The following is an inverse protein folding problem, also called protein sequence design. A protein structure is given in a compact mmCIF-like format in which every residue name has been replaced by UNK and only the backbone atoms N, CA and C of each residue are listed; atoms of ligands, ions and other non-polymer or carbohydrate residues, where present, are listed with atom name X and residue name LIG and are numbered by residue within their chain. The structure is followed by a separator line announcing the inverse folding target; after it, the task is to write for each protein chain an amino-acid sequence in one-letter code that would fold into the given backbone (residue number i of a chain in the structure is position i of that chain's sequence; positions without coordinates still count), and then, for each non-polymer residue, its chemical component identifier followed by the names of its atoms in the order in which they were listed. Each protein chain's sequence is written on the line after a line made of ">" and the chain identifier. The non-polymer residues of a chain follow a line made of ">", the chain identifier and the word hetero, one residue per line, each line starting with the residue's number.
data_IF_493120581050
#
_entry.id   IF_493120581050
#
_cell.length_a   1.000
_cell.length_b   1.000
_cell.length_c   1.000
_cell.angle_alpha   90.00
_cell.angle_beta   90.00
_cell.angle_gamma   90.00
#
_symmetry.space_group_name_H-M   'P 1'
#
loop_
_entity.id
_entity.type
_entity.pdbx_description
1 polymer ?
#
# COMPACT_ATOMS: atom_id res chain seq x y z
N UNK A 1 5.09 3.67 2.66
CA UNK A 1 4.17 4.41 3.27
C UNK A 1 3.62 4.36 5.02
N UNK A 2 4.49 3.45 5.18
CA UNK A 2 4.37 2.97 7.23
C UNK A 2 4.71 4.25 7.90
N UNK A 3 5.38 5.24 7.65
CA UNK A 3 5.54 6.96 8.09
C UNK A 3 3.90 7.63 8.54
N UNK A 4 3.12 6.94 7.73
CA UNK A 4 1.83 8.02 7.85
C UNK A 4 1.07 7.17 8.47
N UNK A 5 -0.08 8.21 9.28
CA UNK A 5 -1.09 7.92 10.20
C UNK A 5 -2.23 6.84 9.27
N UNK A 6 -3.04 6.21 9.93
CA UNK A 6 -4.70 5.88 9.63
C UNK A 6 -5.36 6.70 8.62
N UNK A 7 -5.21 7.81 8.79
CA UNK A 7 -6.52 8.68 8.27
C UNK A 7 -5.23 9.33 6.55
N UNK A 8 -4.24 9.22 7.19
CA UNK A 8 -3.29 9.61 5.59
C UNK A 8 -3.13 8.45 5.25
N UNK A 9 -3.13 7.73 5.22
CA UNK A 9 -3.03 6.25 3.83
C UNK A 9 -4.28 6.36 3.76
N UNK A 10 -5.29 6.26 4.45
CA UNK A 10 -6.65 6.16 3.37
C UNK A 10 -7.29 7.36 2.40
N UNK A 11 -6.55 8.72 3.38
CA UNK A 11 -6.47 9.53 2.36
C UNK A 11 -5.54 9.56 0.46
N UNK A 12 -4.53 8.92 0.76
CA UNK A 12 -3.51 8.51 -0.38
C UNK A 12 -4.29 7.54 -1.09
N UNK A 13 -4.51 6.75 -0.49
CA UNK A 13 -5.58 5.69 -1.16
C UNK A 13 -6.93 6.06 -2.08
N UNK A 14 -7.25 6.82 -1.54
CA UNK A 14 -8.45 7.39 -2.01
C UNK A 14 -8.88 8.13 -2.46
N UNK A 15 -7.79 9.26 -2.83
CA UNK A 15 -7.59 9.99 -3.25
C UNK A 15 -7.38 9.68 -5.00
N UNK A 16 -6.02 8.64 -4.72
CA UNK A 16 -5.84 7.98 -6.00
C UNK A 16 -6.88 6.87 -6.48
N UNK A 17 -7.41 6.83 -5.90
CA UNK A 17 -8.56 5.40 -6.76
C UNK A 17 -9.39 6.45 -7.28
N UNK A 18 -9.72 7.65 -6.21
CA UNK A 18 -10.94 8.77 -7.25
C UNK A 18 -10.66 9.39 -8.44
N UNK A 19 -9.18 9.89 -8.58
CA UNK A 19 -8.77 10.08 -9.74
C UNK A 19 -8.71 9.41 -10.70
N UNK A 20 -8.14 7.93 -10.45
CA UNK A 20 -8.46 6.94 -11.45
C UNK A 20 -9.21 6.37 -11.97
N UNK A 21 -10.51 6.76 -11.14
CA UNK A 21 -12.21 6.42 -11.60
C UNK A 21 -12.70 7.36 -12.95
N UNK A 22 -12.33 8.19 -12.27
CA UNK A 22 -12.87 9.62 -12.93
C UNK A 22 -12.00 9.59 -14.62
N UNK A 23 -10.96 8.99 -14.54
CA UNK A 23 -10.13 9.36 -15.70
C UNK A 23 -10.31 8.21 -16.56
N UNK A 24 -10.23 6.91 -16.23
CA UNK A 24 -10.19 5.82 -16.64
C UNK A 24 -11.81 5.10 -17.09
N UNK A 25 -12.92 5.88 -16.88
CA UNK A 25 -14.28 6.25 -17.35
C UNK A 25 -14.83 5.29 -16.18
N UNK A 26 -14.68 5.19 -14.99
CA UNK A 26 -15.48 4.91 -13.61
C UNK A 26 -14.82 3.48 -13.91
N UNK A 27 -13.29 3.09 -14.02
CA UNK A 27 -12.55 1.68 -13.61
C UNK A 27 -11.59 1.67 -12.60
N UNK A 28 -11.37 0.69 -11.47
CA UNK A 28 -10.86 0.84 -10.51
C UNK A 28 -10.09 -0.45 -10.79
N UNK A 29 -8.56 0.24 -10.06
CA UNK A 29 -7.74 -1.04 -10.23
C UNK A 29 -7.91 -2.17 -9.04
N UNK A 30 -7.48 -3.37 -9.08
CA UNK A 30 -7.48 -4.31 -8.16
C UNK A 30 -6.03 -4.30 -7.43
N UNK A 31 -5.35 -4.19 -7.54
CA UNK A 31 -3.93 -4.11 -7.42
C UNK A 31 -3.05 -2.88 -6.81
N UNK A 32 -2.43 -2.55 -6.17
CA UNK A 32 -1.92 -1.35 -5.58
C UNK A 32 -0.15 -1.56 -4.99
N UNK A 33 0.77 -0.73 -5.57
CA UNK A 33 1.87 -0.95 -4.77
C UNK A 33 2.32 0.03 -3.76
N UNK A 34 3.11 -0.43 -2.56
CA UNK A 34 3.18 0.56 -1.76
C UNK A 34 4.69 0.76 -1.96
N UNK A 35 5.06 2.64 -2.13
CA UNK A 35 6.22 3.58 -1.73
C UNK A 35 7.12 2.47 -0.70
N UNK A 36 8.47 2.00 -1.34
CA UNK A 36 9.02 1.44 -0.42
C UNK A 36 8.83 -0.12 0.32
N UNK A 37 7.95 0.44 1.57
CA UNK A 37 7.52 -0.56 2.54
C UNK A 37 6.05 -0.24 2.97
N UNK A 38 5.65 -1.47 3.79
CA UNK A 38 4.23 -1.74 4.17
C UNK A 38 3.90 -2.90 5.23
N UNK A 39 3.32 -1.97 6.18
CA UNK A 39 2.94 -2.68 7.15
C UNK A 39 1.73 -3.45 7.15
N UNK A 40 1.03 -4.19 8.56
CA UNK A 40 -0.42 -4.72 8.06
C UNK A 40 -1.46 -3.75 8.22
N UNK A 41 -1.35 -2.65 9.08
CA UNK A 41 -1.96 -1.36 9.40
C UNK A 41 -2.69 -0.78 7.93
N UNK A 42 -1.71 -0.95 7.07
CA UNK A 42 -1.56 -0.36 6.13
C UNK A 42 -2.41 -1.33 4.75
N UNK A 43 -1.93 -2.62 4.85
CA UNK A 43 -2.57 -3.73 4.30
C UNK A 43 -4.10 -3.84 4.46
N UNK A 44 -4.39 -4.17 5.45
CA UNK A 44 -5.96 -4.05 6.25
C UNK A 44 -6.29 -2.42 5.42
N UNK A 45 -6.01 -1.22 5.49
CA UNK A 45 -6.79 -0.25 4.79
C UNK A 45 -6.91 -0.30 3.41
N UNK A 46 -6.01 -1.07 2.66
CA UNK A 46 -5.89 -1.02 1.41
C UNK A 46 -7.26 -1.96 0.42
N UNK A 47 -7.00 -3.42 1.86
CA UNK A 47 -7.64 -4.81 1.56
C UNK A 47 -9.50 -4.11 1.65
N UNK A 48 -9.60 -3.82 2.97
CA UNK A 48 -10.80 -3.95 3.82
C UNK A 48 -11.65 -2.75 3.43
N UNK A 49 -10.77 -1.63 3.10
CA UNK A 49 -11.89 -0.58 2.69
C UNK A 49 -12.42 0.14 1.07
N UNK A 50 -10.87 -0.30 0.30
CA UNK A 50 -10.47 -0.12 -0.78
C UNK A 50 -10.95 -1.52 -1.42
N UNK A 51 -10.62 -2.91 -1.49
CA UNK A 51 -10.85 -4.39 -2.05
C UNK A 51 -9.23 -4.40 -2.54
N UNK A 52 -8.22 -3.46 -2.39
CA UNK A 52 -7.22 -3.54 -3.11
C UNK A 52 -6.31 -4.38 -2.52
N UNK A 53 -5.54 -5.94 -3.79
CA UNK A 53 -4.59 -6.46 -3.44
C UNK A 53 -2.95 -5.77 -3.62
N UNK A 54 -2.17 -6.03 -2.27
CA UNK A 54 -1.19 -5.26 -2.00
C UNK A 54 0.22 -6.33 -3.57
N UNK A 55 0.59 -5.80 -3.56
CA UNK A 55 1.57 -6.56 -5.07
C UNK A 55 3.15 -5.84 -4.29
N UNK A 56 3.98 -6.69 -4.14
CA UNK A 56 5.52 -6.86 -3.57
C UNK A 56 6.62 -7.21 -4.33
N UNK A 57 7.45 -6.83 -4.74
CA UNK A 57 8.42 -7.28 -5.44
C UNK A 57 9.18 -8.18 -5.21
N UNK A 58 9.87 -9.35 -6.02
CA UNK A 58 10.72 -10.46 -5.35
C UNK A 58 12.05 -10.38 -6.14
N UNK A 59 12.29 -9.34 -7.11
CA UNK A 59 13.87 -8.58 -8.14
C UNK A 59 13.56 -7.17 -7.93
N UNK A 60 14.81 -6.44 -7.45
CA UNK A 60 14.99 -5.28 -7.46
C UNK A 60 16.10 -4.89 -8.93
N UNK A 61 15.72 -4.08 -9.85
CA UNK A 61 16.82 -3.91 -10.68
C UNK A 61 17.59 -2.41 -9.94
N UNK A 62 17.21 -1.79 -8.95
CA UNK A 62 17.49 -0.97 -8.11
C UNK A 62 18.35 0.51 -9.78
N UNK A 63 17.45 0.59 -10.58
CA UNK A 63 17.52 1.07 -11.46
C UNK A 63 17.82 2.80 -11.53
N UNK A 64 16.32 3.07 -10.22
CA UNK A 64 16.60 3.87 -9.72
C UNK A 64 18.08 5.18 -9.95
N UNK A 65 18.88 4.28 -9.13
CA UNK A 65 20.26 4.33 -8.74
C UNK A 65 21.14 4.87 -10.04
N UNK A 66 20.13 5.23 -11.55
CA UNK A 66 21.28 5.37 -12.81
C UNK A 66 20.99 7.04 -12.73
N UNK A 67 21.61 7.50 -13.02
CA UNK A 67 21.65 9.14 -13.31
C UNK A 67 21.27 9.10 -15.13
N UNK A 68 20.93 10.28 -15.46
CA UNK A 68 21.20 10.72 -17.09
C UNK A 68 22.15 10.93 -17.62
N UNK A 69 23.60 10.42 -16.54
CA UNK A 69 24.85 10.91 -17.37
C UNK A 69 25.12 9.51 -17.11
N UNK A 70 24.43 8.22 -16.99
CA UNK A 70 24.92 6.65 -17.48
C UNK A 70 25.52 6.61 -16.16
N UNK A 71 25.52 7.06 -14.70
CA UNK A 71 26.15 7.04 -13.42
C UNK A 71 25.43 6.70 -12.45
N UNK A 72 25.94 5.60 -11.41
CA UNK A 72 25.73 5.42 -9.96
C UNK A 72 25.21 6.56 -9.26
N UNK A 73 24.30 6.83 -8.28
CA UNK A 73 24.14 7.33 -6.99
C UNK A 73 24.21 6.87 -5.65
N UNK A 74 23.69 5.67 -5.97
CA UNK A 74 23.92 4.37 -4.28
C UNK A 74 25.32 4.26 -4.30
N UNK A 75 26.35 4.67 -4.84
CA UNK A 75 27.30 4.17 -4.58
C UNK A 75 27.49 2.59 -5.02
N UNK A 76 27.80 1.90 -3.84
CA UNK A 76 28.59 0.54 -4.60
C UNK A 76 27.08 -0.29 -4.34
N UNK A 77 25.37 -0.01 -4.19
CA UNK A 77 24.25 -0.85 -4.53
C UNK A 77 23.61 -0.54 -6.17
N UNK A 78 23.06 -1.21 -6.03
CA UNK A 78 22.29 -0.67 -7.83
C UNK A 78 23.36 -1.03 -9.34
N UNK A 79 22.99 -0.97 -9.98
CA UNK A 79 24.02 -0.66 -11.23
C UNK A 79 24.56 0.12 -11.50
N UNK A 80 25.92 -0.02 -11.91
CA UNK A 80 26.82 1.65 -12.04
C UNK A 80 26.78 2.23 -13.26
N UNK A 81 26.46 1.32 -14.14
CA UNK A 81 25.89 1.86 -15.80
C UNK A 81 24.83 1.05 -16.00
N UNK A 82 23.84 1.67 -17.30
CA UNK A 82 23.19 1.16 -18.42
C UNK A 82 23.35 -0.30 -18.61
N UNK A 83 24.96 -0.84 -19.27
CA UNK A 83 25.37 -1.84 -19.12
C UNK A 83 25.71 -3.20 -17.79
N UNK A 84 25.73 -2.70 -16.96
CA UNK A 84 25.43 -3.13 -15.38
C UNK A 84 24.11 -3.62 -14.81
N UNK A 85 23.10 -2.45 -15.47
CA UNK A 85 21.46 -2.89 -15.19
C UNK A 85 21.27 -3.68 -16.83
N UNK A 86 22.17 -3.89 -17.67
CA UNK A 86 21.21 -4.96 -18.96
C UNK A 86 22.10 -6.25 -18.42
N UNK A 87 23.06 -6.76 -17.84
CA UNK A 87 23.59 -7.60 -16.48
C UNK A 87 22.68 -7.88 -16.02
N UNK A 88 22.19 -7.32 -15.12
CA UNK A 88 21.44 -7.35 -13.47
C UNK A 88 19.71 -7.90 -14.12
N UNK A 89 19.40 -7.87 -15.22
CA UNK A 89 17.94 -8.08 -16.21
C UNK A 89 18.37 -9.62 -17.15
N UNK A 90 19.60 -9.83 -17.88
CA UNK A 90 19.93 -10.90 -17.81
C UNK A 90 19.75 -11.99 -16.86
N UNK A 91 20.13 -11.38 -15.64
CA UNK A 91 20.49 -12.51 -14.82
C UNK A 91 18.93 -13.17 -14.25
N UNK A 92 17.91 -11.64 -14.31
CA UNK A 92 16.93 -12.33 -14.18
C UNK A 92 15.77 -13.17 -14.66
N UNK A 93 16.03 -12.79 -16.39
CA UNK A 93 15.59 -13.64 -17.27
C UNK A 93 15.96 -14.85 -17.53
N UNK A 94 17.11 -15.41 -16.49
CA UNK A 94 17.77 -16.81 -16.48
C UNK A 94 16.91 -17.84 -15.53
N UNK A 95 15.98 -16.50 -14.43
CA UNK A 95 15.78 -17.43 -13.00
C UNK A 95 15.16 -18.47 -13.24
N UNK A 96 14.93 -19.20 -12.43
CA UNK A 96 13.70 -20.16 -12.54
C UNK A 96 12.25 -19.59 -12.52
N UNK A 97 11.35 -20.24 -13.06
CA UNK A 97 9.89 -19.65 -13.73
C UNK A 97 9.01 -20.09 -12.43
N UNK A 98 9.27 -20.64 -11.67
CA UNK A 98 8.88 -20.79 -10.43
C UNK A 98 9.36 -20.64 -9.11
N UNK A 99 8.78 -19.11 -8.38
CA UNK A 99 7.35 -18.65 -8.26
C UNK A 99 7.04 -17.75 -9.20
N UNK A 100 7.89 -17.48 -10.26
CA UNK A 100 7.75 -16.37 -11.52
C UNK A 100 7.87 -15.45 -10.54
N UNK A 101 8.53 -13.97 -11.67
CA UNK A 101 9.34 -12.85 -10.60
C UNK A 101 8.17 -11.92 -11.27
N UNK A 102 8.13 -11.19 -10.05
CA UNK A 102 8.01 -9.45 -10.09
C UNK A 102 8.95 -8.87 -9.82
N UNK A 103 9.38 -7.86 -11.07
CA UNK A 103 10.43 -7.19 -11.08
C UNK A 103 10.18 -5.33 -11.11
N UNK A 104 10.90 -5.40 -10.01
CA UNK A 104 10.47 -3.47 -9.53
C UNK A 104 11.37 -2.94 -11.04
N UNK A 105 10.98 -2.27 -11.33
CA UNK A 105 11.49 -0.90 -12.36
C UNK A 105 10.60 0.25 -11.97
N UNK A 106 11.53 1.53 -12.59
CA UNK A 106 10.28 3.00 -12.57
C UNK A 106 10.77 3.44 -14.12
N UNK A 107 9.70 3.94 -14.37
CA UNK A 107 9.67 4.71 -15.56
C UNK A 107 9.82 6.13 -15.70
N UNK A 108 10.56 6.55 -14.14
CA UNK A 108 10.67 8.41 -14.23
C UNK A 108 11.76 8.86 -15.07
N UNK A 109 12.87 7.76 -15.46
CA UNK A 109 14.36 8.19 -16.32
C UNK A 109 14.31 7.26 -17.76
N UNK A 110 14.73 7.96 -18.54
CA UNK A 110 15.11 6.57 -19.53
C UNK A 110 15.78 6.08 -19.43
N UNK A 111 17.07 6.07 -18.31
CA UNK A 111 17.66 4.64 -17.91
C UNK A 111 17.29 3.86 -17.38
N UNK A 112 16.20 3.94 -16.17
CA UNK A 112 15.34 3.19 -16.19
C UNK A 112 14.51 2.43 -16.73
N UNK A 113 13.92 3.23 -17.72
CA UNK A 113 13.13 2.81 -19.13
C UNK A 113 14.10 1.71 -19.60
N UNK A 114 15.50 1.71 -20.15
CA UNK A 114 16.34 1.14 -20.66
C UNK A 114 16.52 -0.27 -19.97
N UNK A 115 16.49 -0.62 -18.83
CA UNK A 115 16.44 -2.14 -18.07
C UNK A 115 15.37 -2.73 -18.92
N UNK A 116 13.81 -2.68 -19.05
CA UNK A 116 12.83 -3.25 -19.75
C UNK A 116 13.00 -3.41 -21.34
N UNK A 117 13.44 -2.27 -22.05
CA UNK A 117 13.24 -2.33 -23.65
C UNK A 117 14.21 -2.81 -23.98
N UNK A 118 15.76 -3.18 -23.24
CA UNK A 118 16.72 -4.04 -23.71
C UNK A 118 16.58 -5.56 -23.35
N UNK A 119 15.78 -5.74 -21.97
CA UNK A 119 15.79 -6.85 -21.65
C UNK A 119 14.65 -7.75 -22.65
N UNK A 120 13.72 -7.28 -22.89
CA UNK A 120 12.34 -7.39 -23.52
C UNK A 120 12.44 -8.75 -24.45
N UNK A 121 13.48 -8.56 -25.60
CA UNK A 121 13.89 -9.46 -26.90
C UNK A 121 14.16 -11.17 -26.14
N UNK A 122 15.35 -10.73 -24.88
CA UNK A 122 15.74 -11.66 -24.06
C UNK A 122 14.77 -12.53 -22.86
N UNK A 123 13.49 -11.76 -22.65
CA UNK A 123 12.38 -12.24 -22.13
C UNK A 123 11.68 -12.80 -22.96
N UNK A 124 11.47 -12.63 -24.03
CA UNK A 124 10.15 -13.40 -25.02
C UNK A 124 11.57 -14.39 -25.50
N UNK A 125 12.37 -14.44 -25.75
CA UNK A 125 13.01 -15.62 -26.06
C UNK A 125 13.79 -16.91 -25.28
N UNK A 126 13.55 -16.16 -23.82
CA UNK A 126 13.33 -17.61 -23.25
C UNK A 126 11.75 -17.96 -22.87
N UNK A 127 10.62 -17.39 -22.82
CA UNK A 127 9.51 -18.30 -23.18
C UNK A 127 9.39 -17.62 -21.81
N UNK A 128 8.84 -17.09 -21.29
CA UNK A 128 8.25 -16.11 -20.04
C UNK A 128 7.14 -15.80 -20.15
N UNK A 129 6.51 -16.67 -19.54
CA UNK A 129 4.62 -15.85 -19.70
C UNK A 129 4.65 -14.56 -19.46
N UNK A 130 4.54 -13.26 -20.24
CA UNK A 130 4.27 -11.87 -20.18
C UNK A 130 2.54 -11.42 -19.98
N UNK A 131 1.87 -12.45 -19.65
CA UNK A 131 0.65 -11.67 -19.65
C UNK A 131 0.14 -10.88 -18.67
N UNK A 132 0.40 -9.39 -18.86
CA UNK A 132 -0.06 -8.22 -18.29
C UNK A 132 -1.51 -8.64 -18.08
N UNK A 133 -1.64 -9.21 -18.95
CA UNK A 133 -3.54 -9.54 -18.91
C UNK A 133 -3.95 -10.09 -17.48
N UNK A 134 -2.91 -11.18 -17.01
CA UNK A 134 -3.54 -12.69 -16.31
C UNK A 134 -4.50 -13.13 -16.95
N UNK A 135 -4.28 -14.63 -16.34
CA UNK A 135 -5.12 -15.29 -16.38
C UNK A 135 -6.08 -15.50 -15.22
N UNK A 136 -5.90 -13.73 -14.28
CA UNK A 136 -6.42 -13.54 -13.45
C UNK A 136 -7.52 -12.70 -13.63
N UNK A 137 -8.07 -12.17 -14.74
CA UNK A 137 -9.48 -12.28 -15.13
C UNK A 137 -10.56 -13.92 -15.42
N UNK A 138 -9.98 -14.55 -14.28
CA UNK A 138 -10.77 -15.23 -13.66
C UNK A 138 -11.86 -14.06 -12.85
N UNK A 139 -12.83 -13.27 -13.45
CA UNK A 139 -13.52 -12.48 -13.20
C UNK A 139 -13.06 -12.70 -11.73
N UNK A 140 -12.55 -11.51 -10.55
CA UNK A 140 -12.34 -11.45 -9.60
C UNK A 140 -13.77 -10.91 -8.80
N UNK A 141 -14.59 -11.76 -8.62
CA UNK A 141 -15.52 -11.55 -7.66
C UNK A 141 -15.01 -10.73 -6.33
N UNK A 142 -14.66 -9.37 -6.90
CA UNK A 142 -15.06 -8.47 -6.08
C UNK A 142 -16.77 -8.81 -6.30
N UNK A 143 -16.87 -8.77 -4.78
CA UNK A 143 -18.28 -8.60 -4.59
C UNK A 143 -18.93 -7.42 -4.73
N UNK A 144 -18.19 -6.27 -5.73
CA UNK A 144 -18.26 -5.51 -6.71
C UNK A 144 -19.91 -5.63 -7.78
N UNK A 145 -20.95 -6.50 -6.94
CA UNK A 145 -21.76 -6.47 -8.01
C UNK A 145 -22.62 -5.02 -8.13
N UNK A 146 -21.57 -4.27 -7.77
CA UNK A 146 -21.64 -2.94 -7.71
C UNK A 146 -20.84 -1.77 -8.97
N UNK A 147 -21.01 -1.64 -10.18
CA UNK A 147 -21.19 -0.54 -10.66
C UNK A 147 -20.52 0.97 -9.79
N UNK A 148 -19.68 1.21 -9.63
CA UNK A 148 -18.54 1.48 -8.46
C UNK A 148 -19.84 3.37 -8.83
N UNK A 149 -19.91 3.61 -9.96
CA UNK A 149 -20.86 4.91 -10.12
C UNK A 149 -21.90 4.84 -9.42
N UNK A 150 -23.13 3.36 -9.04
CA UNK A 150 -24.33 3.61 -7.70
C UNK A 150 -23.61 3.68 -6.37
N UNK A 151 -22.59 3.16 -6.03
CA UNK A 151 -21.95 2.92 -4.54
C UNK A 151 -21.41 4.62 -4.16
N UNK A 152 -20.93 5.07 -5.70
CA UNK A 152 -19.99 6.17 -5.61
C UNK A 152 -21.38 7.50 -5.49
N UNK A 153 -22.71 6.83 -6.64
CA UNK A 153 -23.35 8.06 -6.27
C UNK A 153 -24.21 8.01 -4.71
N UNK A 154 -24.28 6.65 -4.45
CA UNK A 154 -25.11 6.77 -2.85
C UNK A 154 -24.26 7.26 -2.13
N UNK A 155 -22.81 7.32 -2.17
CA UNK A 155 -21.46 7.89 -0.69
C UNK A 155 -22.41 9.48 -0.87
N UNK A 156 -21.87 10.01 -2.78
CA UNK A 156 -22.04 11.19 -2.39
C UNK A 156 -23.12 11.96 -2.19
N UNK A 157 -24.08 11.09 -2.54
CA UNK A 157 -25.86 11.32 -2.04
C UNK A 157 -26.16 11.55 -0.61
N UNK A 158 -24.96 10.36 0.39
CA UNK A 158 -25.15 10.55 2.11
C UNK A 158 -24.24 11.64 2.49
N UNK A 159 -23.40 11.81 1.65
CA UNK A 159 -22.47 13.16 2.37
C UNK A 159 -23.22 14.19 1.96
N UNK A 160 -23.74 14.45 0.72
CA UNK A 160 -25.02 15.83 0.75
C UNK A 160 -25.78 15.72 1.63
N UNK A 161 -26.15 14.75 2.29
CA UNK A 161 -27.37 14.64 3.90
C UNK A 161 -26.62 14.69 5.01
N UNK A 162 -25.66 14.41 5.18
CA UNK A 162 -25.03 15.23 6.37
C UNK A 162 -24.46 16.25 6.94
N UNK A 163 -24.65 16.83 5.22
CA UNK A 163 -24.13 18.47 5.26
C UNK A 163 -25.38 19.24 5.42
N UNK A 164 -26.85 18.49 5.43
CA UNK A 164 -27.58 18.97 5.92
C UNK A 164 -28.63 18.78 7.19
N UNK A 165 -27.53 18.06 7.58
CA UNK A 165 -27.99 17.92 9.13
C UNK A 165 -26.95 18.58 10.59
N UNK A 166 -27.38 19.89 10.59
CA UNK A 166 -27.00 20.98 11.71
C UNK A 166 -27.68 20.43 12.74
N UNK A 167 -26.81 19.39 13.46
CA UNK A 167 -27.38 19.07 14.94
C UNK A 167 -27.86 20.70 15.91
N UNK A 168 -28.83 20.53 16.86
CA UNK A 168 -28.76 21.19 17.43
C UNK A 168 -27.84 21.01 18.83
N UNK A 169 -26.55 21.84 19.27
CA UNK A 169 -25.70 22.22 19.91
C UNK A 169 -26.51 21.49 21.34
N UNK A 170 -25.91 19.83 21.72
CA UNK A 170 -26.03 19.32 23.34
C UNK A 170 -25.14 19.73 23.93
N UNK A 171 -25.18 20.58 24.85
CA UNK A 171 -24.10 20.69 25.62
C UNK A 171 -23.63 19.11 26.86
N UNK A 172 -22.22 19.10 26.75
CA UNK A 172 -22.19 17.77 27.25
C UNK A 172 -21.53 18.48 28.87
N UNK A 173 -22.17 18.04 30.04
CA UNK A 173 -22.16 18.10 31.08
C UNK A 173 -21.19 17.15 31.67
N UNK A 174 -20.27 17.64 32.24
CA UNK A 174 -18.94 16.82 32.52
C UNK A 174 -18.90 16.26 34.16
N UNK A 175 -19.23 15.64 34.72
CA UNK A 175 -18.74 15.69 35.73
C UNK A 175 -19.32 14.34 36.19
N UNK A 176 -18.10 13.51 36.80
CA UNK A 176 -17.91 12.04 37.36
C UNK A 176 -18.51 11.99 38.75
N UNK A 177 -19.46 11.01 38.36
CA UNK A 177 -20.67 10.25 39.39
C UNK A 177 -19.44 9.32 40.77
N UNK A 178 -18.82 9.75 41.36
CA UNK A 178 -18.36 8.69 42.62
C UNK A 178 -19.49 8.41 43.73
N UNK A 179 -19.27 7.31 43.55
CA UNK A 179 -20.63 6.22 44.65
C UNK A 179 -20.02 6.04 46.38
N UNK A 180 -20.04 6.61 46.99
CA UNK A 180 -19.56 6.40 48.09
C UNK A 180 -20.29 5.13 48.87
N UNK A 181 -19.64 4.79 50.04
CA UNK A 181 -20.23 3.65 51.30
C UNK A 181 -19.34 2.16 50.82
N UNK A 182 -18.62 1.37 51.62
CA UNK A 182 -19.16 0.94 53.05
C UNK A 182 -17.71 0.96 53.41
N UNK A 183 -18.01 1.45 54.87
CA UNK A 183 -17.19 1.33 56.21
C UNK A 183 -17.11 -0.46 57.16
N UNK A 184 -16.23 -0.81 56.51
CA UNK A 184 -15.58 -1.97 58.18
C UNK A 184 -14.16 -2.04 57.98
N UNK A 185 -14.24 -1.56 59.84
CA UNK A 185 -12.71 -1.93 60.40
C UNK A 185 -12.86 -3.40 60.75
N UNK A 186 -11.06 -3.62 60.93
CA UNK A 186 -10.57 -4.48 61.85
C UNK A 186 -9.10 -4.66 61.29
N UNK A 187 -8.12 -3.50 62.55
CA UNK A 187 -6.97 -4.11 63.27
C UNK A 187 -6.12 -5.20 62.61
N UNK A 188 -4.76 -4.60 62.65
CA UNK A 188 -3.70 -5.90 63.33
C UNK A 188 -2.24 -6.28 62.40
N UNK A 189 -1.38 -5.23 62.85
CA UNK A 189 0.16 -4.94 63.09
C UNK A 189 0.98 -5.88 62.10
N UNK A 190 2.05 -5.02 62.05
CA UNK A 190 3.64 -5.33 62.02
C UNK A 190 4.37 -5.96 60.88
N UNK A 191 5.18 -4.79 60.32
CA UNK A 191 6.58 -5.51 60.33
C UNK A 191 7.42 -5.18 59.09
N UNK A 192 8.35 -4.13 59.07
CA UNK A 192 9.96 -4.31 57.94
C UNK A 192 9.80 -4.75 57.13
N UNK A 193 10.60 -3.52 56.33
CA UNK A 193 12.18 -3.60 55.71
C UNK A 193 12.03 -3.46 54.64
N UNK A 194 12.65 -2.26 53.56
CA UNK A 194 13.46 -2.81 52.77
C UNK A 194 14.01 -3.59 51.70
N UNK A 195 14.14 -3.36 50.35
CA UNK A 195 15.43 -3.18 49.50
C UNK A 195 15.27 -3.62 47.80
N UNK A 196 15.84 -2.97 47.18
CA UNK A 196 16.06 -2.86 45.83
C UNK A 196 16.21 -4.91 45.22
N UNK A 197 15.80 -4.67 43.67
CA UNK A 197 16.95 -4.87 42.66
C UNK A 197 16.21 -4.47 41.87
#
# INVERSE_FOLDING_TARGET
>A
MTTLNDTAVLGELGWTLQIIFDLSGGRLPAFWRPPCDVDNRVRAIAKNVFGLQTVIWNQDTNDWCLTPQNTNTCGKDGPANEAALDREMAAFVNMAKSPGLIILEHELTTQSVHGFTHAWPAIRKAGWDTNANGDWDATIHLNSVLNASEVVAAARARLAQTSNHTSPDSTLDSTPRVSSQIRGSISGTSAHQSSTV
#
